data_IF_985857653846
#
_entry.id   IF_985857653846
#
_cell.length_a   1.000
_cell.length_b   1.000
_cell.length_c   1.000
_cell.angle_alpha   90.00
_cell.angle_beta   90.00
_cell.angle_gamma   90.00
#
_symmetry.space_group_name_H-M   'P 1'
#
loop_
_entity.id
_entity.type
_entity.pdbx_description
1 polymer ?
#
# COMPACT_ATOMS: atom_id res chain seq x y z
N UNK A 1 23.81 -9.05 8.72
CA UNK A 1 23.47 -9.40 7.48
C UNK A 1 24.39 -8.77 6.11
N UNK A 2 24.95 -9.67 4.87
CA UNK A 2 25.83 -8.63 4.56
C UNK A 2 24.66 -8.24 3.60
N UNK A 3 24.84 -7.19 3.45
CA UNK A 3 24.09 -6.07 2.50
C UNK A 3 23.67 -6.49 0.81
N UNK A 4 24.14 -7.63 0.62
CA UNK A 4 24.31 -8.06 -0.67
C UNK A 4 22.63 -9.21 -1.11
N UNK A 5 22.60 -10.09 0.74
CA UNK A 5 21.43 -10.95 0.88
C UNK A 5 20.13 -10.25 1.02
N UNK A 6 19.83 -8.91 1.40
CA UNK A 6 18.74 -8.21 1.52
C UNK A 6 18.40 -7.58 0.18
N UNK A 7 19.07 -7.00 -0.39
CA UNK A 7 19.16 -6.66 -1.78
C UNK A 7 18.38 -7.39 -2.85
N UNK A 8 19.46 -8.70 -3.13
CA UNK A 8 18.63 -10.06 -3.48
C UNK A 8 17.28 -10.26 -3.59
N UNK A 9 16.98 -10.65 -2.01
CA UNK A 9 15.59 -10.48 -1.68
C UNK A 9 14.30 -10.11 -2.11
N UNK A 10 14.99 -8.34 -2.02
CA UNK A 10 13.94 -7.39 -1.81
C UNK A 10 14.06 -7.25 -3.80
N UNK A 11 15.52 -7.09 -4.51
CA UNK A 11 15.13 -7.22 -6.21
C UNK A 11 14.37 -8.27 -6.34
N UNK A 12 14.21 -9.97 -5.91
CA UNK A 12 13.02 -10.62 -6.46
C UNK A 12 12.05 -10.83 -6.52
N UNK A 13 11.50 -10.28 -4.71
CA UNK A 13 10.24 -10.12 -4.58
C UNK A 13 9.44 -8.90 -5.51
N UNK A 14 10.76 -7.50 -5.25
CA UNK A 14 9.65 -6.71 -6.21
C UNK A 14 9.58 -6.96 -7.69
N UNK A 15 10.55 -7.83 -8.47
CA UNK A 15 10.10 -8.60 -9.89
C UNK A 15 8.73 -9.16 -9.67
N UNK A 16 8.26 -9.77 -8.69
CA UNK A 16 7.48 -10.70 -8.57
C UNK A 16 6.21 -9.79 -8.74
N UNK A 17 6.22 -8.65 -7.52
CA UNK A 17 5.18 -7.74 -7.75
C UNK A 17 5.01 -7.40 -9.07
N UNK A 18 6.27 -6.92 -9.82
CA UNK A 18 5.81 -6.14 -10.65
C UNK A 18 5.10 -6.92 -11.66
N UNK A 19 5.26 -8.24 -11.84
CA UNK A 19 4.69 -9.39 -12.80
C UNK A 19 3.50 -9.48 -12.39
N UNK A 20 2.96 -9.36 -11.15
CA UNK A 20 1.61 -9.26 -10.86
C UNK A 20 0.73 -8.64 -11.05
N UNK A 21 1.47 -7.60 -10.75
CA UNK A 21 0.96 -5.47 -11.07
C UNK A 21 0.77 -5.69 -13.02
N UNK A 22 1.46 -6.34 -13.60
CA UNK A 22 1.22 -5.85 -15.23
C UNK A 22 0.30 -7.41 -15.47
N UNK A 23 0.47 -8.21 -14.90
CA UNK A 23 -0.90 -8.92 -15.22
C UNK A 23 -2.18 -8.63 -14.76
N UNK A 24 -2.01 -8.08 -13.95
CA UNK A 24 -3.44 -7.35 -12.77
C UNK A 24 -4.25 -6.19 -13.72
N UNK A 25 -3.07 -4.99 -14.26
CA UNK A 25 -3.60 -4.05 -14.93
C UNK A 25 -4.30 -4.41 -16.34
N UNK A 26 -3.27 -5.04 -16.71
CA UNK A 26 -3.37 -5.94 -18.13
C UNK A 26 -5.11 -6.57 -18.10
N UNK A 27 -5.70 -6.96 -17.37
CA UNK A 27 -6.61 -8.01 -17.27
C UNK A 27 -7.59 -7.10 -17.10
N UNK A 28 -7.34 -6.27 -16.07
CA UNK A 28 -8.88 -4.89 -15.62
C UNK A 28 -8.75 -3.44 -17.22
N UNK A 29 -7.69 -3.64 -17.71
CA UNK A 29 -8.01 -2.52 -18.41
C UNK A 29 -8.46 -3.45 -19.94
N UNK A 30 -8.46 -4.30 -20.08
CA UNK A 30 -9.35 -5.14 -21.08
C UNK A 30 -10.60 -4.71 -21.19
N UNK A 31 -11.24 -4.69 -20.24
CA UNK A 31 -12.63 -4.60 -20.55
C UNK A 31 -13.15 -3.15 -20.60
N UNK A 32 -12.48 -2.38 -20.34
CA UNK A 32 -12.33 -0.47 -20.50
C UNK A 32 -12.23 -0.29 -22.19
N UNK A 33 -10.99 -1.01 -22.16
CA UNK A 33 -10.35 -0.68 -23.78
C UNK A 33 -11.81 -1.12 -24.97
N UNK A 34 -12.19 -2.41 -24.78
CA UNK A 34 -12.89 -3.00 -24.88
C UNK A 34 -14.46 -2.29 -25.26
N UNK A 35 -15.07 -1.71 -24.19
CA UNK A 35 -16.72 -0.59 -24.14
C UNK A 35 -15.64 0.18 -24.73
N UNK A 36 -14.41 0.92 -25.23
CA UNK A 36 -14.27 2.32 -25.51
C UNK A 36 -13.65 1.82 -27.44
N UNK A 37 -13.63 0.56 -27.50
CA UNK A 37 -13.87 0.56 -28.53
C UNK A 37 -14.69 0.17 -29.20
N UNK A 38 -15.81 -0.10 -28.67
CA UNK A 38 -17.28 -0.32 -29.29
C UNK A 38 -18.10 0.95 -29.27
N UNK A 39 -17.39 1.91 -28.69
CA UNK A 39 -18.12 3.27 -28.50
C UNK A 39 -19.02 3.84 -27.41
N UNK A 40 -18.61 2.44 -26.70
CA UNK A 40 -19.77 2.63 -25.20
C UNK A 40 -19.34 3.18 -24.50
N UNK A 41 -17.69 4.35 -24.64
CA UNK A 41 -17.20 4.58 -23.33
C UNK A 41 -16.66 5.90 -24.40
N UNK A 42 -17.06 7.15 -23.95
CA UNK A 42 -16.22 8.53 -24.41
C UNK A 42 -15.16 8.71 -24.06
N UNK A 43 -14.05 9.36 -25.13
CA UNK A 43 -12.45 9.41 -25.18
C UNK A 43 -12.33 10.49 -23.80
N UNK A 44 -13.30 10.73 -23.25
CA UNK A 44 -12.69 11.24 -22.03
C UNK A 44 -12.91 10.91 -20.77
N UNK A 45 -14.09 9.92 -20.54
CA UNK A 45 -14.53 9.23 -19.97
C UNK A 45 -13.49 8.11 -19.71
N UNK A 46 -12.65 7.58 -21.08
CA UNK A 46 -11.72 6.77 -21.02
C UNK A 46 -10.49 7.00 -20.51
N UNK A 47 -10.45 8.24 -20.96
CA UNK A 47 -8.94 8.98 -20.12
C UNK A 47 -9.43 9.34 -18.41
N UNK A 48 -10.63 9.58 -17.90
CA UNK A 48 -10.28 9.73 -16.81
C UNK A 48 -10.62 8.70 -16.27
N UNK A 49 -11.04 7.27 -16.78
CA UNK A 49 -10.55 5.86 -15.84
C UNK A 49 -9.27 5.30 -15.99
N UNK A 50 -8.14 5.85 -17.07
CA UNK A 50 -6.92 6.08 -16.79
C UNK A 50 -6.29 6.71 -16.03
N UNK A 51 -6.76 7.72 -15.57
CA UNK A 51 -6.19 8.96 -14.68
C UNK A 51 -6.52 8.41 -13.23
N UNK A 52 -7.70 7.86 -13.12
CA UNK A 52 -8.34 7.54 -11.57
C UNK A 52 -7.67 6.12 -11.24
N UNK A 53 -6.98 5.42 -12.36
CA UNK A 53 -6.48 4.12 -12.03
C UNK A 53 -7.63 3.08 -11.74
N UNK A 54 -8.73 3.02 -12.71
CA UNK A 54 -9.88 2.37 -12.61
C UNK A 54 -9.77 1.06 -12.54
N UNK A 55 -8.49 0.71 -12.99
CA UNK A 55 -7.51 -0.72 -12.92
C UNK A 55 -7.70 -1.18 -11.56
N UNK A 56 -7.24 -0.28 -10.48
CA UNK A 56 -7.59 -0.64 -9.18
C UNK A 56 -8.92 -0.52 -8.37
N UNK A 57 -10.16 -1.14 -8.29
CA UNK A 57 -10.70 -0.85 -7.60
C UNK A 57 -10.53 -0.49 -6.45
N UNK A 58 -11.50 0.16 -5.52
CA UNK A 58 -11.02 0.31 -3.75
C UNK A 58 -10.21 -1.06 -3.11
N UNK A 59 -11.52 -2.31 -3.70
CA UNK A 59 -10.76 -3.77 -3.62
C UNK A 59 -9.61 -4.19 -3.84
N UNK A 60 -8.89 -3.72 -4.64
CA UNK A 60 -7.59 -3.88 -5.56
C UNK A 60 -7.01 -3.58 -4.48
N UNK A 61 -6.56 -2.19 -3.84
CA UNK A 61 -5.61 -1.63 -3.31
C UNK A 61 -6.04 -1.81 -1.85
N UNK A 62 -7.09 -1.91 -0.84
CA UNK A 62 -7.37 -2.16 0.20
C UNK A 62 -7.44 -3.72 0.15
N UNK A 63 -7.64 -4.90 -0.32
CA UNK A 63 -7.18 -6.23 -0.14
C UNK A 63 -6.62 -7.10 -0.93
N UNK A 64 -6.45 -6.55 -2.49
CA UNK A 64 -5.30 -7.38 -3.08
C UNK A 64 -4.31 -7.09 -2.31
N UNK A 65 -3.65 -5.96 -3.05
CA UNK A 65 -2.44 -5.30 -2.39
C UNK A 65 -2.04 -5.20 -0.80
N UNK A 66 -2.87 -4.83 -0.20
CA UNK A 66 -2.88 -5.19 1.25
C UNK A 66 -2.19 -7.18 1.59
N UNK A 67 -2.80 -7.91 0.65
CA UNK A 67 -2.43 -9.38 1.05
C UNK A 67 -1.09 -9.43 0.49
N UNK A 68 -0.83 -8.89 -1.39
CA UNK A 68 0.41 -8.97 -1.70
C UNK A 68 1.49 -8.45 -0.79
N UNK A 69 1.02 -7.25 -0.49
CA UNK A 69 2.41 -6.56 0.40
C UNK A 69 2.30 -6.99 1.61
N UNK A 70 1.41 -7.99 2.60
CA UNK A 70 2.04 -8.14 3.25
C UNK A 70 2.65 -9.29 3.73
N UNK A 71 2.73 -10.11 2.29
CA UNK A 71 3.77 -11.71 2.01
C UNK A 71 4.77 -10.83 1.25
N UNK A 72 4.95 -9.63 0.49
CA UNK A 72 5.90 -9.32 0.39
C UNK A 72 7.34 -8.58 1.45
N UNK A 73 6.47 -8.05 2.37
CA UNK A 73 7.17 -7.72 3.52
C UNK A 73 7.11 -8.42 4.69
N UNK A 74 6.68 -9.59 4.71
CA UNK A 74 7.14 -10.68 5.42
C UNK A 74 8.43 -11.41 4.96
N UNK A 75 7.94 -11.54 3.52
CA UNK A 75 9.38 -12.40 3.03
C UNK A 75 10.55 -11.37 2.77
N UNK A 76 10.88 -10.36 2.97
CA UNK A 76 11.62 -8.99 2.96
C UNK A 76 12.39 -9.51 4.23
N UNK A 77 11.23 -9.13 5.81
CA UNK A 77 11.74 -8.74 6.74
C UNK A 77 12.11 -10.15 8.06
N UNK A 78 11.58 -11.37 6.94
CA UNK A 78 11.60 -12.65 7.57
C UNK A 78 12.91 -12.83 8.49
N UNK A 79 13.91 -12.96 7.60
CA UNK A 79 15.39 -13.08 8.25
C UNK A 79 15.93 -11.96 9.12
N UNK A 80 15.45 -10.79 9.13
CA UNK A 80 16.21 -9.34 9.86
C UNK A 80 15.80 -9.92 11.42
N UNK A 81 15.06 -10.44 11.84
CA UNK A 81 14.23 -10.80 12.98
C UNK A 81 16.09 -11.56 13.91
N UNK A 82 15.95 -12.68 13.74
CA UNK A 82 16.64 -13.59 14.63
C UNK A 82 18.44 -13.15 14.63
N UNK A 83 18.79 -12.88 13.57
CA UNK A 83 20.39 -12.73 13.47
C UNK A 83 20.22 -11.09 14.31
N UNK A 84 19.49 -10.54 14.57
CA UNK A 84 19.98 -8.90 14.54
C UNK A 84 19.19 -9.02 16.66
N UNK A 85 18.57 -9.34 17.00
CA UNK A 85 18.15 -9.80 18.29
C UNK A 85 18.99 -9.79 18.66
N UNK A 86 20.13 -10.44 18.35
CA UNK A 86 21.33 -11.04 19.11
C UNK A 86 21.98 -9.58 19.11
N UNK A 87 22.49 -9.07 17.98
CA UNK A 87 23.47 -7.90 17.63
C UNK A 87 22.80 -6.74 18.75
N UNK A 88 21.60 -6.22 18.65
CA UNK A 88 21.43 -4.74 19.64
C UNK A 88 21.17 -5.11 21.01
N UNK A 89 22.13 -4.59 21.65
CA UNK A 89 22.11 -4.59 22.64
C UNK A 89 20.91 -3.68 23.49
N UNK A 90 20.29 -3.30 22.93
CA UNK A 90 19.06 -1.94 23.27
C UNK A 90 18.06 -2.50 22.05
N UNK A 91 16.94 -2.50 22.57
CA UNK A 91 15.67 -2.86 22.00
C UNK A 91 15.56 -1.50 21.04
N UNK A 92 15.36 -0.51 21.93
CA UNK A 92 15.34 1.04 20.77
C UNK A 92 16.02 0.74 19.59
N UNK A 93 16.67 0.54 19.31
CA UNK A 93 18.00 1.14 18.21
C UNK A 93 17.36 -0.63 17.12
N UNK A 94 17.16 -1.32 17.51
CA UNK A 94 16.46 -2.17 16.40
C UNK A 94 14.91 -2.18 16.26
N UNK A 95 14.73 -1.12 16.64
CA UNK A 95 13.15 -1.13 16.23
C UNK A 95 13.53 0.30 15.80
N UNK A 96 14.06 0.87 15.42
CA UNK A 96 14.31 2.32 14.57
C UNK A 96 15.20 1.98 13.20
N UNK A 97 16.09 0.70 13.55
CA UNK A 97 16.25 0.28 12.40
C UNK A 97 15.33 -0.20 11.28
N UNK A 98 14.15 -1.64 12.20
CA UNK A 98 13.24 -2.12 11.60
C UNK A 98 12.60 -1.08 10.62
N UNK A 99 12.07 -0.41 11.54
CA UNK A 99 11.00 1.09 10.84
C UNK A 99 11.64 1.26 9.88
N UNK A 100 13.07 2.02 9.95
CA UNK A 100 14.23 2.44 9.08
C UNK A 100 13.89 1.38 7.92
N UNK A 101 13.92 0.06 7.25
CA UNK A 101 13.94 -0.95 6.39
C UNK A 101 12.84 -1.04 5.70
N UNK A 102 11.88 -0.76 7.14
CA UNK A 102 10.04 -1.61 6.63
C UNK A 102 9.60 -0.15 5.51
N UNK A 103 10.27 0.87 5.73
CA UNK A 103 9.63 2.35 4.75
C UNK A 103 10.84 1.94 3.79
N UNK A 104 11.66 1.83 3.87
CA UNK A 104 12.19 2.03 2.24
C UNK A 104 11.81 0.55 1.38
N UNK A 105 10.98 -0.44 1.92
CA UNK A 105 10.77 -1.81 1.71
C UNK A 105 9.40 -1.51 0.88
N UNK A 106 8.84 -0.65 1.53
CA UNK A 106 7.38 0.10 1.41
C UNK A 106 7.19 0.82 0.19
N UNK A 107 8.28 1.92 -0.24
CA UNK A 107 8.87 2.37 -0.54
C UNK A 107 9.12 2.12 -2.34
N UNK A 108 9.41 0.91 -1.64
CA UNK A 108 9.92 -0.06 -3.44
C UNK A 108 8.76 -0.45 -3.88
N UNK A 109 7.68 -1.11 -2.89
CA UNK A 109 6.54 -1.46 -3.19
C UNK A 109 5.65 -0.82 -3.71
N UNK A 110 5.23 0.31 -3.24
CA UNK A 110 4.26 1.68 -3.94
C UNK A 110 4.98 1.44 -5.36
N UNK A 111 6.58 1.84 -5.48
CA UNK A 111 7.14 2.36 -6.58
C UNK A 111 6.70 1.16 -7.81
N UNK A 112 7.18 0.26 -7.38
CA UNK A 112 6.54 -0.66 -8.10
C UNK A 112 5.34 -0.90 -8.75
N UNK A 113 3.87 -0.65 -7.90
CA UNK A 113 2.75 -0.57 -8.12
C UNK A 113 2.00 0.06 -8.78
N UNK A 114 2.61 1.63 -8.83
CA UNK A 114 2.27 2.68 -9.09
C UNK A 114 2.80 2.81 -10.61
N UNK A 115 4.51 2.43 -10.70
CA UNK A 115 4.71 2.49 -11.91
C UNK A 115 4.11 1.66 -13.06
N UNK A 116 3.35 0.41 -12.70
CA UNK A 116 2.59 0.11 -14.45
C UNK A 116 1.31 1.13 -14.39
N UNK A 117 0.71 1.92 -13.56
CA UNK A 117 -0.31 2.22 -13.80
C UNK A 117 0.33 3.60 -14.60
N UNK A 118 1.51 4.34 -13.96
CA UNK A 118 1.87 5.26 -15.00
C UNK A 118 2.11 4.89 -16.29
N UNK A 119 2.77 4.11 -16.85
CA UNK A 119 3.08 3.37 -17.92
C UNK A 119 2.27 3.62 -18.80
N UNK A 120 1.15 2.56 -18.46
CA UNK A 120 -0.11 2.71 -19.04
C UNK A 120 -0.88 3.95 -19.62
N UNK A 121 -0.75 4.58 -18.82
CA UNK A 121 -1.36 6.48 -18.82
C UNK A 121 -0.90 6.58 -19.68
N UNK A 122 0.82 6.55 -19.72
CA UNK A 122 1.54 7.75 -20.46
C UNK A 122 1.28 7.24 -22.46
N UNK A 123 0.89 5.55 -21.89
CA UNK A 123 0.92 4.91 -23.38
C UNK A 123 -0.61 5.00 -23.95
N UNK A 124 -1.72 4.79 -23.41
CA UNK A 124 -2.77 4.99 -23.93
C UNK A 124 -3.72 6.13 -23.84
N UNK A 125 -3.11 7.18 -23.11
CA UNK A 125 -3.56 8.12 -22.57
C UNK A 125 -3.18 9.56 -23.65
N UNK A 126 -4.40 10.44 -23.76
CA UNK A 126 -4.59 11.95 -24.81
C UNK A 126 -3.55 12.40 -23.90
N UNK A 127 -2.36 12.94 -24.09
CA UNK A 127 -1.70 14.25 -23.37
C UNK A 127 -2.45 15.33 -23.03
N UNK A 128 -3.07 15.82 -24.11
CA UNK A 128 -3.99 17.09 -23.84
C UNK A 128 -4.95 16.84 -22.73
N UNK A 129 -5.94 16.06 -22.73
CA UNK A 129 -6.47 15.04 -21.09
C UNK A 129 -5.91 15.67 -20.24
N UNK A 130 -4.44 14.65 -20.27
CA UNK A 130 -3.76 14.11 -19.03
C UNK A 130 -3.41 15.55 -18.31
N UNK A 131 -2.77 16.62 -19.07
CA UNK A 131 -1.97 17.70 -19.16
C UNK A 131 -3.27 18.43 -18.40
N UNK A 132 -4.47 18.89 -18.85
CA UNK A 132 -5.98 19.14 -18.18
C UNK A 132 -6.63 19.41 -16.81
N UNK A 133 -5.63 17.34 -16.51
CA UNK A 133 -6.46 16.86 -15.27
C UNK A 133 -5.56 16.83 -14.22
N UNK A 134 -4.07 17.53 -14.27
CA UNK A 134 -2.89 17.79 -13.11
C UNK A 134 -2.22 16.64 -12.66
N UNK A 135 -2.79 15.52 -13.86
CA UNK A 135 -1.95 13.87 -13.44
C UNK A 135 -0.75 13.60 -13.09
N UNK A 136 0.38 14.49 -12.93
CA UNK A 136 1.25 14.56 -12.22
C UNK A 136 1.31 14.32 -10.79
N UNK A 137 0.53 15.51 -10.42
CA UNK A 137 0.33 15.81 -8.94
C UNK A 137 -0.42 15.11 -8.35
N UNK A 138 -1.69 14.38 -9.01
CA UNK A 138 -2.32 13.12 -8.30
C UNK A 138 -1.21 12.16 -8.08
N UNK A 139 -0.51 12.06 -9.35
CA UNK A 139 0.80 10.58 -9.24
C UNK A 139 1.52 10.74 -7.69
N UNK A 140 1.60 11.95 -7.61
CA UNK A 140 2.63 12.04 -6.79
C UNK A 140 2.02 12.28 -5.34
N UNK A 141 0.40 12.70 -4.99
CA UNK A 141 -0.36 12.64 -3.94
C UNK A 141 -0.62 11.28 -3.58
N UNK A 142 -1.40 10.61 -4.84
CA UNK A 142 -1.40 9.29 -4.91
C UNK A 142 -0.08 7.82 -4.31
N UNK A 143 1.00 8.15 -4.58
CA UNK A 143 2.17 7.68 -4.11
C UNK A 143 2.19 8.05 -2.79
N UNK A 144 2.23 9.03 -2.20
CA UNK A 144 2.12 9.55 -0.57
C UNK A 144 1.21 8.78 0.29
N UNK A 145 0.10 9.13 -0.49
CA UNK A 145 -1.06 8.19 0.34
C UNK A 145 -0.77 7.00 0.25
N UNK A 146 -0.97 5.69 -0.68
CA UNK A 146 -0.44 4.67 -0.45
C UNK A 146 0.96 4.08 -0.19
N UNK A 147 1.96 4.65 0.19
CA UNK A 147 3.08 4.97 1.56
C UNK A 147 2.37 4.89 2.60
N UNK A 148 1.72 6.03 2.96
CA UNK A 148 1.41 5.79 4.05
C UNK A 148 0.68 4.62 4.92
N UNK A 149 -0.11 4.27 3.75
CA UNK A 149 -1.25 3.53 3.65
C UNK A 149 -0.87 2.10 4.41
N UNK A 150 -0.06 1.29 3.76
CA UNK A 150 1.16 0.31 3.93
C UNK A 150 2.09 0.69 4.56
N UNK A 151 2.55 1.56 5.70
CA UNK A 151 2.92 1.32 6.59
C UNK A 151 2.20 1.44 7.51
N UNK A 152 0.73 2.20 7.83
CA UNK A 152 -0.13 1.78 9.09
C UNK A 152 -0.66 0.48 8.90
N UNK A 153 -0.72 -0.22 7.51
CA UNK A 153 -0.78 -1.87 7.51
C UNK A 153 0.21 -2.57 7.98
N UNK A 154 1.06 -2.38 8.03
CA UNK A 154 2.86 -3.02 8.12
C UNK A 154 2.71 -2.67 10.14
N UNK A 155 2.58 -1.35 10.66
CA UNK A 155 2.15 -1.12 12.32
C UNK A 155 1.18 -1.89 12.51
N UNK A 156 0.18 -2.04 12.10
CA UNK A 156 -1.03 -2.66 12.54
C UNK A 156 -0.78 -4.55 12.69
N UNK A 157 -0.33 -4.68 11.55
CA UNK A 157 0.24 -6.43 11.24
C UNK A 157 1.13 -6.59 12.51
N UNK A 158 2.05 -5.77 12.78
CA UNK A 158 3.12 -5.92 14.16
C UNK A 158 2.25 -5.80 15.18
N UNK A 159 1.37 -5.39 15.20
CA UNK A 159 0.57 -5.11 16.36
C UNK A 159 -0.26 -6.57 16.91
N UNK A 160 -0.86 -6.46 15.81
CA UNK A 160 -1.83 -8.25 16.01
C UNK A 160 -0.67 -8.95 16.29
N UNK A 161 0.27 -9.27 15.43
CA UNK A 161 1.21 -10.37 15.50
C UNK A 161 1.79 -10.35 16.85
N UNK A 162 1.96 -9.17 17.62
CA UNK A 162 2.48 -9.44 19.63
C UNK A 162 1.02 -9.90 19.91
N UNK A 163 0.07 -10.19 19.60
CA UNK A 163 -1.12 -10.92 20.17
C UNK A 163 -1.25 -12.13 19.85
N UNK A 164 -1.71 -12.21 18.50
CA UNK A 164 -2.09 -13.73 18.14
C UNK A 164 -1.09 -14.43 17.32
N UNK A 165 0.06 -13.85 17.37
CA UNK A 165 1.26 -15.10 16.50
C UNK A 165 1.10 -14.54 14.75
N UNK A 166 1.82 -15.21 14.80
CA UNK A 166 2.25 -14.64 12.88
C UNK A 166 1.36 -15.17 12.45
N UNK A 167 0.71 -16.43 12.11
CA UNK A 167 -0.34 -16.89 11.34
C UNK A 167 -1.80 -16.20 11.64
N UNK A 168 -1.76 -16.11 12.69
CA UNK A 168 -3.22 -15.91 12.80
C UNK A 168 -3.19 -13.83 12.42
N UNK A 169 -2.49 -13.18 12.56
CA UNK A 169 -2.43 -11.79 12.05
C UNK A 169 -2.28 -11.41 10.47
N UNK A 170 -1.94 -12.40 9.78
CA UNK A 170 -2.01 -12.17 8.24
C UNK A 170 -3.66 -12.27 8.31
N UNK A 171 -4.22 -13.38 8.72
CA UNK A 171 -5.68 -13.63 8.02
C UNK A 171 -6.68 -12.33 8.55
N UNK A 172 -6.09 -12.16 9.79
CA UNK A 172 -6.90 -11.10 10.90
C UNK A 172 -6.98 -9.86 9.89
N UNK A 173 -5.96 -9.39 9.27
CA UNK A 173 -5.29 -7.93 8.54
C UNK A 173 -6.60 -8.28 7.03
N UNK A 174 -6.27 -9.09 6.58
CA UNK A 174 -6.74 -10.13 5.27
C UNK A 174 -8.63 -9.44 5.65
N UNK A 175 -9.00 -10.09 6.67
CA UNK A 175 -10.83 -9.91 6.85
C UNK A 175 -10.72 -8.65 7.41
N UNK A 176 -10.46 -7.89 8.22
CA UNK A 176 -10.21 -6.40 8.60
C UNK A 176 -10.97 -5.46 6.97
N UNK A 177 -9.43 -5.73 6.47
CA UNK A 177 -9.81 -4.51 5.34
C UNK A 177 -10.87 -5.54 4.24
N UNK A 178 -11.02 -6.71 3.83
CA UNK A 178 -12.65 -7.10 3.41
C UNK A 178 -13.42 -6.94 3.86
N UNK A 179 -13.83 -6.53 5.86
CA UNK A 179 -14.75 -5.78 6.06
C UNK A 179 -15.04 -4.95 5.93
N UNK A 180 -14.08 -4.05 6.42
CA UNK A 180 -14.04 -2.47 5.94
C UNK A 180 -14.78 -2.05 4.62
N UNK A 181 -13.93 -2.68 3.66
CA UNK A 181 -14.13 -2.74 2.50
C UNK A 181 -15.89 -3.15 1.79
N UNK A 182 -16.35 -4.18 2.54
CA UNK A 182 -17.72 -4.56 2.28
C UNK A 182 -18.76 -3.96 2.94
N UNK A 183 -17.91 -2.60 4.47
CA UNK A 183 -19.32 -1.95 4.94
C UNK A 183 -18.65 -1.24 4.21
N UNK A 184 -17.82 -0.53 3.85
CA UNK A 184 -18.20 1.27 2.95
C UNK A 184 -18.60 1.02 1.61
N UNK A 185 -18.81 -0.05 1.47
CA UNK A 185 -19.70 -0.09 -0.03
C UNK A 185 -21.40 -0.18 0.14
N UNK A 186 -21.52 -1.31 0.94
CA UNK A 186 -22.98 -1.37 1.56
C UNK A 186 -23.51 -0.57 2.97
N UNK A 187 -23.20 -0.18 3.57
CA UNK A 187 -23.71 0.54 5.11
C UNK A 187 -23.50 2.06 5.26
N UNK A 188 -22.50 2.40 5.08
CA UNK A 188 -21.97 3.72 5.25
C UNK A 188 -21.20 4.16 4.14
N UNK A 189 -22.00 4.94 2.99
CA UNK A 189 -21.77 5.99 1.84
C UNK A 189 -20.65 7.21 2.51
N UNK A 190 -20.72 7.31 3.82
CA UNK A 190 -20.29 8.41 4.21
C UNK A 190 -19.24 8.34 5.97
N UNK A 191 -19.05 6.81 6.01
CA UNK A 191 -17.80 6.21 6.85
C UNK A 191 -16.85 6.61 6.27
N UNK A 192 -15.80 7.58 6.87
CA UNK A 192 -14.17 7.74 6.53
C UNK A 192 -13.40 6.68 6.43
N UNK A 193 -12.80 5.91 6.00
CA UNK A 193 -12.06 5.03 5.65
C UNK A 193 -10.18 5.36 4.97
N UNK A 194 -9.32 4.61 5.78
CA UNK A 194 -7.81 4.80 4.88
C UNK A 194 -7.44 4.77 3.57
N UNK A 195 -8.44 3.83 2.48
CA UNK A 195 -8.57 3.96 1.57
C UNK A 195 -9.46 4.95 0.74
N UNK A 196 -10.08 5.54 1.55
CA UNK A 196 -11.10 6.80 0.69
C UNK A 196 -9.77 7.85 0.45
N UNK A 197 -8.75 7.26 0.85
CA UNK A 197 -7.91 8.92 0.51
C UNK A 197 -6.91 9.01 -0.22
N UNK A 198 -6.78 7.17 -0.24
CA UNK A 198 -5.74 7.05 -1.33
C UNK A 198 -6.76 7.23 -2.72
N UNK A 199 -8.01 6.65 -2.74
CA UNK A 199 -9.44 7.11 -3.40
C UNK A 199 -9.54 8.61 -3.64
N UNK A 200 -9.03 9.47 -2.75
CA UNK A 200 -9.70 10.90 -3.46
C UNK A 200 -8.60 11.57 -3.80
N UNK A 201 -7.32 11.02 -3.63
CA UNK A 201 -6.09 11.24 -4.78
C UNK A 201 -6.29 10.78 -6.14
N UNK A 202 -6.90 10.23 -5.93
CA UNK A 202 -7.31 9.31 -8.06
C UNK A 202 -8.11 10.72 -8.51
N UNK A 203 -9.68 10.81 -7.58
CA UNK A 203 -10.52 11.57 -7.56
C UNK A 203 -9.86 13.21 -7.95
N UNK A 204 -9.19 13.69 -7.07
CA UNK A 204 -8.02 14.50 -8.12
C UNK A 204 -7.71 15.24 -8.98
N UNK A 205 -7.52 14.29 -9.93
CA UNK A 205 -7.13 14.08 -11.52
C UNK A 205 -8.58 14.35 -11.85
N UNK A 206 -9.67 13.60 -11.75
CA UNK A 206 -10.63 13.64 -12.51
C UNK A 206 -11.88 14.57 -12.21
N UNK A 207 -11.95 14.60 -10.56
CA UNK A 207 -13.40 15.74 -10.08
C UNK A 207 -12.45 16.89 -9.31
N UNK A 208 -11.75 17.18 -10.10
CA UNK A 208 -11.02 18.59 -9.43
C UNK A 208 -11.00 19.21 -7.88
N UNK A 209 -11.26 18.06 -7.70
CA UNK A 209 -11.46 17.80 -5.72
C UNK A 209 -10.43 18.84 -4.99
N UNK A 210 -10.86 19.70 -4.08
CA UNK A 210 -9.72 20.47 -3.51
C UNK A 210 -8.60 20.12 -3.13
N UNK A 211 -7.71 20.63 -3.28
CA UNK A 211 -6.29 20.58 -2.74
C UNK A 211 -5.82 20.42 -1.19
N UNK A 212 -6.83 21.23 -0.50
CA UNK A 212 -6.75 21.11 0.57
C UNK A 212 -7.26 20.02 1.65
N UNK A 213 -8.41 19.36 0.26
CA UNK A 213 -9.22 17.82 0.78
C UNK A 213 -8.02 16.79 1.32
N UNK A 214 -7.50 16.88 -0.28
CA UNK A 214 -6.50 16.14 -0.25
C UNK A 214 -4.97 16.00 0.78
N UNK A 215 -4.50 17.20 1.02
CA UNK A 215 -3.72 17.47 2.39
C UNK A 215 -4.30 17.14 3.61
N UNK A 216 -5.88 17.08 3.70
CA UNK A 216 -6.08 17.13 4.87
C UNK A 216 -5.97 15.22 5.29
N UNK A 217 -6.54 14.36 3.67
CA UNK A 217 -6.53 13.11 4.05
C UNK A 217 -5.00 12.55 4.24
N UNK A 218 -3.70 13.02 3.59
CA UNK A 218 -2.58 12.94 4.10
C UNK A 218 -2.10 13.04 4.99
N UNK A 219 -2.41 14.03 5.81
CA UNK A 219 -2.34 14.61 7.21
C UNK A 219 -2.91 13.55 7.89
N UNK A 220 -3.76 12.88 8.10
CA UNK A 220 -4.47 11.73 8.80
C UNK A 220 -3.76 10.84 8.93
N UNK A 221 -3.72 10.45 7.55
CA UNK A 221 -2.85 9.40 7.16
C UNK A 221 -1.71 9.26 7.85
N UNK A 222 -0.99 10.39 8.10
CA UNK A 222 0.48 10.44 8.42
C UNK A 222 0.34 10.49 10.12
N UNK A 223 -0.43 10.84 10.86
CA UNK A 223 -0.73 10.84 12.47
C UNK A 223 -1.56 9.52 12.52
N UNK A 224 -2.22 9.05 11.75
CA UNK A 224 -2.47 7.37 12.09
C UNK A 224 -0.86 6.79 11.70
N UNK A 225 -0.21 6.60 10.98
CA UNK A 225 1.10 6.09 11.23
C UNK A 225 1.91 6.47 12.55
N UNK A 226 2.37 7.73 12.86
CA UNK A 226 2.56 8.27 13.89
C UNK A 226 2.15 7.42 14.99
N UNK A 227 0.69 7.46 15.31
CA UNK A 227 0.33 7.16 16.53
C UNK A 227 0.31 5.53 16.51
N UNK A 228 0.20 5.27 15.17
CA UNK A 228 0.49 3.57 15.74
C UNK A 228 1.73 3.29 16.06
N UNK A 229 3.07 3.91 15.40
CA UNK A 229 4.57 4.08 15.34
C UNK A 229 4.59 4.02 17.10
N UNK A 230 3.97 4.82 17.86
CA UNK A 230 4.39 5.09 18.94
C UNK A 230 3.70 4.36 20.15
N UNK A 231 2.29 3.79 19.51
CA UNK A 231 2.00 3.09 20.45
C UNK A 231 2.89 1.06 20.81
N UNK A 232 3.24 1.07 19.09
CA UNK A 232 3.75 -0.37 18.75
C UNK A 232 5.02 -0.22 19.24
N UNK A 233 6.23 0.98 19.85
CA UNK A 233 7.12 0.85 20.18
C UNK A 233 7.35 0.85 21.63
N UNK A 234 6.05 1.87 22.12
CA UNK A 234 5.56 1.42 23.63
C UNK A 234 5.64 -0.08 24.66
N UNK A 235 4.60 -0.89 23.10
CA UNK A 235 4.88 -2.40 23.55
C UNK A 235 6.06 -3.11 23.05
N UNK A 236 6.33 -3.12 22.11
CA UNK A 236 7.70 -3.93 21.81
C UNK A 236 8.70 -3.64 22.67
N UNK A 237 9.06 -2.44 23.49
CA UNK A 237 10.03 -2.05 24.63
C UNK A 237 9.54 -3.13 25.60
N UNK A 238 8.35 -3.44 25.95
CA UNK A 238 7.85 -3.82 26.94
C UNK A 238 7.59 -5.82 26.96
N UNK A 239 7.79 -5.87 25.58
CA UNK A 239 7.81 -7.55 25.38
C UNK A 239 9.41 -7.79 25.50
N UNK A 240 9.80 -8.91 26.25
CA UNK A 240 10.38 -9.80 26.01
C UNK A 240 11.21 -10.57 25.37
N UNK A 241 12.37 -10.44 24.70
CA UNK A 241 12.54 -11.15 23.74
C UNK A 241 12.70 -12.78 23.65
N UNK A 242 13.36 -13.12 24.66
CA UNK A 242 12.93 -14.72 24.90
C UNK A 242 12.02 -15.45 25.06
N UNK A 243 10.46 -14.74 24.64
CA UNK A 243 9.47 -15.66 24.72
C UNK A 243 9.35 -16.23 23.45
N UNK A 244 10.02 -16.27 21.94
CA UNK A 244 10.02 -16.67 20.84
C UNK A 244 10.66 -17.74 20.95
N UNK A 245 11.19 -18.35 22.10
CA UNK A 245 11.67 -20.16 22.11
C UNK A 245 10.94 -20.81 22.68
N UNK A 246 9.82 -20.97 23.41
CA UNK A 246 8.75 -21.26 23.82
C UNK A 246 7.05 -21.04 23.24
N UNK A 247 6.77 -22.31 22.16
CA UNK A 247 5.79 -23.01 22.26
C UNK A 247 6.14 -23.85 20.71
N UNK A 248 6.06 -25.13 21.21
CA UNK A 248 5.79 -26.10 20.23
C UNK A 248 5.25 -26.08 18.70
#
# INVERSE_FOLDING_TARGET
MTKKVFNKRVLFALLFCLVLNVIKVYVDNKGFAEMYSKGLMTKVSYNEDLLSGAYYTIVDYAVWQAAVYLIFIEYVMNYNRICYMIRYVNRDEYWKSQIKNVTKATACFVFVHELVSFFLTIQKGDYKILMKHNWIQGLFLQFVAANLFYLCTYLFYEFLRSYFGKSKSNVLIVIIYFVEYVLSRNVLDNFWFPENDVNMMTKRCVDNMPLLMCFLGIFRLAMEVFIMSRILSWKKGKEDLLIYEKVN
#
